data_IF_421822009324
#
_entry.id   IF_421822009324
#
_cell.length_a   1.000
_cell.length_b   1.000
_cell.length_c   1.000
_cell.angle_alpha   90.00
_cell.angle_beta   90.00
_cell.angle_gamma   90.00
#
_symmetry.space_group_name_H-M   'P 1'
#
loop_
_entity.id
_entity.type
_entity.pdbx_description
1 polymer ?
#
# COMPACT_ATOMS: atom_id res chain seq x y z
N UNK A 1 41.74 21.42 -27.75
CA UNK A 1 41.79 21.82 -28.79
C UNK A 1 41.06 20.52 -29.69
N UNK A 2 39.49 20.31 -29.85
CA UNK A 2 39.02 19.35 -30.37
C UNK A 2 39.76 19.18 -32.03
N UNK A 3 39.46 18.05 -32.38
CA UNK A 3 40.17 17.93 -33.67
C UNK A 3 38.87 17.94 -34.11
N UNK A 4 38.10 18.51 -35.16
CA UNK A 4 36.72 18.10 -35.83
C UNK A 4 37.05 17.00 -36.67
N UNK A 5 37.12 15.94 -36.54
CA UNK A 5 37.03 15.10 -38.60
C UNK A 5 35.88 15.44 -39.33
N UNK A 6 35.70 15.55 -40.14
CA UNK A 6 35.09 15.84 -41.32
C UNK A 6 35.62 14.60 -42.26
N UNK A 7 34.23 13.35 -42.76
CA UNK A 7 34.52 12.41 -43.22
C UNK A 7 33.34 12.69 -44.19
N UNK A 8 34.21 12.91 -45.58
CA UNK A 8 33.16 13.13 -46.77
C UNK A 8 33.43 11.75 -47.73
N UNK A 9 32.15 10.79 -47.46
CA UNK A 9 31.61 9.52 -48.54
C UNK A 9 30.44 9.81 -49.05
N UNK A 10 30.34 8.53 -50.00
CA UNK A 10 28.61 8.56 -50.42
C UNK A 10 28.58 7.40 -49.03
N UNK A 11 27.69 7.74 -48.31
CA UNK A 11 26.41 6.67 -47.71
C UNK A 11 25.56 6.28 -48.49
N UNK A 12 25.20 5.01 -48.49
CA UNK A 12 23.97 4.49 -48.69
C UNK A 12 22.90 3.78 -47.84
N UNK A 13 21.87 4.64 -47.11
CA UNK A 13 20.67 4.23 -46.00
C UNK A 13 19.56 3.89 -46.43
N UNK A 14 19.51 2.15 -46.23
CA UNK A 14 18.11 1.74 -46.53
C UNK A 14 17.34 1.83 -44.79
N UNK A 15 16.46 2.41 -44.30
CA UNK A 15 15.73 2.01 -43.29
C UNK A 15 14.53 1.61 -43.56
N UNK A 16 13.65 0.61 -42.65
CA UNK A 16 12.63 0.36 -42.75
C UNK A 16 11.91 0.75 -41.36
N UNK A 17 11.13 2.53 -41.31
CA UNK A 17 10.91 2.91 -39.96
C UNK A 17 12.10 4.00 -38.96
N UNK A 18 11.51 4.19 -38.03
CA UNK A 18 12.59 5.34 -37.39
C UNK A 18 14.13 4.60 -37.11
N UNK A 19 15.02 5.40 -36.85
CA UNK A 19 16.33 5.22 -36.94
C UNK A 19 17.08 6.41 -35.87
N UNK A 20 17.38 6.06 -34.79
CA UNK A 20 17.62 7.06 -33.72
C UNK A 20 19.60 6.82 -33.53
N UNK A 21 20.48 8.12 -34.20
CA UNK A 21 21.94 7.97 -33.50
C UNK A 21 22.15 8.76 -32.80
N UNK A 22 22.72 7.97 -31.80
CA UNK A 22 23.48 8.86 -30.67
C UNK A 22 25.07 8.99 -30.36
N UNK A 23 24.97 9.91 -30.06
CA UNK A 23 26.96 10.82 -30.39
C UNK A 23 27.17 11.52 -29.05
N UNK A 24 28.40 11.13 -28.75
CA UNK A 24 28.98 12.34 -27.38
C UNK A 24 29.25 13.36 -28.20
N UNK A 25 28.74 14.12 -29.36
CA UNK A 25 29.22 15.16 -29.74
C UNK A 25 28.42 15.29 -30.69
N UNK A 26 27.96 16.62 -31.50
CA UNK A 26 27.24 17.45 -32.31
C UNK A 26 27.08 16.44 -33.62
N UNK A 27 26.17 15.62 -34.06
CA UNK A 27 26.02 15.40 -35.73
C UNK A 27 25.24 15.80 -36.38
N UNK A 28 26.18 16.58 -37.67
CA UNK A 28 25.75 17.32 -38.44
C UNK A 28 25.69 16.92 -40.07
N UNK A 29 24.34 15.90 -39.77
CA UNK A 29 24.27 15.26 -41.55
C UNK A 29 23.81 16.19 -42.34
N UNK A 30 24.34 16.73 -43.48
CA UNK A 30 23.78 17.08 -44.68
C UNK A 30 24.48 16.32 -46.47
N UNK A 31 23.35 16.35 -47.17
CA UNK A 31 23.74 15.65 -48.40
C UNK A 31 23.16 16.49 -49.55
N UNK A 32 24.33 16.73 -50.13
CA UNK A 32 24.29 17.54 -51.65
C UNK A 32 23.25 17.17 -52.51
N UNK A 33 22.64 15.54 -52.23
CA UNK A 33 21.55 15.30 -53.34
C UNK A 33 21.06 13.85 -52.79
N UNK A 34 19.67 14.29 -52.71
CA UNK A 34 19.38 13.52 -52.40
C UNK A 34 18.61 11.97 -53.74
N UNK A 35 18.58 10.98 -53.52
CA UNK A 35 18.35 10.08 -54.30
C UNK A 35 17.24 9.19 -54.02
N UNK A 36 15.68 9.07 -54.14
CA UNK A 36 14.59 8.35 -53.59
C UNK A 36 14.13 7.61 -54.88
N UNK A 37 14.73 6.36 -54.62
CA UNK A 37 13.76 5.44 -55.86
C UNK A 37 13.01 5.02 -55.22
N UNK A 38 11.67 4.83 -56.18
CA UNK A 38 10.33 4.74 -56.38
C UNK A 38 9.69 3.22 -56.66
N UNK A 39 9.70 3.16 -55.03
CA UNK A 39 8.82 1.26 -55.01
C UNK A 39 8.42 1.17 -54.01
N UNK A 40 7.20 0.60 -53.90
CA UNK A 40 6.04 0.48 -53.06
C UNK A 40 5.87 1.08 -51.35
N UNK A 41 4.73 1.66 -51.35
CA UNK A 41 4.42 2.06 -49.94
C UNK A 41 4.59 1.78 -48.39
N UNK A 42 5.29 0.34 -48.76
CA UNK A 42 5.31 -0.86 -47.77
C UNK A 42 6.78 -1.37 -47.62
N UNK A 43 7.74 -1.01 -48.65
CA UNK A 43 9.37 -1.47 -48.85
C UNK A 43 9.18 -2.55 -49.50
N UNK A 44 10.75 -2.76 -49.52
CA UNK A 44 10.96 -3.90 -50.57
C UNK A 44 12.01 -4.61 -49.93
N UNK A 45 11.04 -6.10 -49.26
CA UNK A 45 11.72 -6.78 -48.29
C UNK A 45 12.89 -7.71 -49.06
N UNK A 46 14.04 -7.56 -48.38
CA UNK A 46 14.76 -8.41 -49.55
C UNK A 46 15.54 -9.61 -48.61
N UNK A 47 14.72 -10.99 -48.63
CA UNK A 47 14.76 -12.07 -47.74
C UNK A 47 14.15 -11.82 -46.33
N UNK A 48 14.34 -12.78 -45.22
CA UNK A 48 13.74 -13.01 -43.90
C UNK A 48 15.26 -12.57 -43.25
N UNK A 49 15.21 -11.54 -42.32
CA UNK A 49 17.01 -10.98 -41.75
C UNK A 49 16.94 -12.54 -40.69
N UNK A 50 18.22 -13.00 -41.46
CA UNK A 50 18.37 -14.02 -40.44
C UNK A 50 18.78 -13.63 -39.05
N UNK A 51 17.63 -14.92 -37.89
CA UNK A 51 17.34 -14.45 -36.53
C UNK A 51 19.17 -14.11 -36.10
N UNK A 52 19.22 -13.15 -34.87
CA UNK A 52 20.48 -13.21 -34.42
C UNK A 52 21.30 -13.99 -34.19
N UNK A 53 22.70 -13.90 -34.60
CA UNK A 53 23.34 -15.41 -34.39
C UNK A 53 23.25 -15.62 -33.21
N UNK A 54 22.92 -17.32 -32.34
CA UNK A 54 22.35 -17.47 -31.05
C UNK A 54 23.95 -17.40 -30.03
N UNK A 55 24.82 -17.14 -30.54
CA UNK A 55 26.57 -17.17 -30.10
C UNK A 55 26.69 -15.88 -28.98
N UNK A 56 26.00 -14.50 -29.45
CA UNK A 56 26.35 -13.59 -27.91
C UNK A 56 25.63 -13.46 -27.15
N UNK A 57 24.51 -14.52 -26.81
CA UNK A 57 23.83 -14.98 -25.47
C UNK A 57 24.86 -15.23 -24.47
N UNK A 58 25.59 -14.77 -23.23
CA UNK A 58 26.13 -15.18 -22.61
C UNK A 58 25.65 -15.43 -21.41
N UNK A 59 24.58 -14.74 -21.00
CA UNK A 59 23.69 -14.02 -20.21
C UNK A 59 22.35 -13.89 -19.72
N UNK A 60 20.94 -14.60 -19.41
CA UNK A 60 19.95 -13.84 -19.77
C UNK A 60 19.33 -13.96 -18.69
N UNK A 61 18.77 -13.17 -17.52
CA UNK A 61 17.86 -13.51 -16.58
C UNK A 61 16.54 -12.65 -16.91
N UNK A 62 15.17 -13.58 -16.77
CA UNK A 62 14.05 -13.42 -17.25
C UNK A 62 13.14 -13.68 -16.36
N UNK A 63 12.63 -12.70 -15.97
CA UNK A 63 11.35 -13.06 -15.11
C UNK A 63 9.83 -12.67 -15.16
N UNK A 64 9.23 -14.01 -14.70
CA UNK A 64 7.16 -13.35 -15.33
C UNK A 64 6.73 -13.94 -13.82
N UNK A 65 5.60 -13.11 -14.24
CA UNK A 65 4.12 -12.89 -13.35
C UNK A 65 3.10 -13.36 -14.22
N UNK A 66 2.89 -14.50 -13.87
CA UNK A 66 1.45 -14.95 -14.36
C UNK A 66 2.01 -15.33 -16.22
N UNK A 67 3.00 -15.44 -16.53
CA UNK A 67 3.64 -15.89 -17.54
C UNK A 67 3.45 -14.48 -18.40
N UNK A 68 3.45 -12.86 -17.74
CA UNK A 68 4.06 -11.84 -18.26
C UNK A 68 5.21 -11.45 -17.65
N UNK A 69 6.36 -10.93 -18.71
CA UNK A 69 7.97 -10.93 -18.74
C UNK A 69 7.71 -9.37 -17.57
N UNK A 70 8.24 -9.76 -16.78
CA UNK A 70 8.41 -8.29 -15.74
C UNK A 70 10.01 -7.41 -16.07
N UNK A 71 10.01 -6.38 -16.36
CA UNK A 71 11.13 -5.61 -16.59
C UNK A 71 12.21 -5.39 -15.40
N UNK A 72 13.12 -4.82 -15.81
CA UNK A 72 13.73 -4.86 -14.66
C UNK A 72 13.47 -3.27 -13.72
N UNK A 73 13.15 -2.71 -12.81
CA UNK A 73 12.52 -1.70 -11.81
C UNK A 73 11.08 -2.13 -12.15
N UNK A 74 10.58 -2.77 -12.52
CA UNK A 74 9.09 -2.75 -12.40
C UNK A 74 8.34 -3.54 -11.09
N UNK A 75 7.35 -2.65 -11.23
CA UNK A 75 6.20 -2.82 -10.28
C UNK A 75 5.28 -3.85 -10.29
N UNK A 76 5.40 -5.32 -9.14
CA UNK A 76 4.67 -6.57 -9.34
C UNK A 76 3.41 -6.20 -8.63
N UNK A 77 2.13 -5.92 -8.77
CA UNK A 77 1.63 -5.48 -7.57
C UNK A 77 0.68 -7.00 -7.08
N UNK A 78 0.88 -6.88 -5.50
CA UNK A 78 -0.56 -7.89 -4.61
C UNK A 78 -1.65 -7.55 -5.23
N UNK A 79 -2.34 -8.10 -5.50
CA UNK A 79 -4.13 -7.81 -5.81
C UNK A 79 -5.28 -7.43 -4.58
N UNK A 80 -6.25 -7.66 -5.36
CA UNK A 80 -7.07 -7.39 -4.03
C UNK A 80 -7.39 -8.19 -3.10
N UNK A 81 -7.00 -9.15 -3.49
CA UNK A 81 -7.27 -10.84 -2.76
C UNK A 81 -5.66 -11.04 -2.76
N UNK A 82 -5.36 -10.57 -1.34
CA UNK A 82 -3.57 -10.90 -1.15
C UNK A 82 -3.64 -12.17 -1.36
N UNK A 83 -2.48 -12.59 -2.49
CA UNK A 83 -1.68 -13.45 -2.91
C UNK A 83 -0.48 -13.20 -3.39
N UNK A 84 0.54 -13.75 -2.91
CA UNK A 84 2.09 -13.61 -3.51
C UNK A 84 1.66 -13.68 -5.27
N UNK A 85 2.69 -12.57 -5.96
CA UNK A 85 2.54 -13.17 -7.54
C UNK A 85 3.02 -14.85 -7.33
N UNK A 86 2.35 -14.75 -8.96
CA UNK A 86 2.94 -16.36 -9.33
C UNK A 86 4.34 -16.49 -9.91
N UNK A 87 5.38 -16.01 -9.41
CA UNK A 87 6.93 -15.48 -10.00
C UNK A 87 7.65 -16.97 -10.91
N UNK A 88 7.69 -16.78 -11.89
CA UNK A 88 8.81 -17.64 -12.70
C UNK A 88 10.02 -17.17 -13.33
N UNK A 89 11.47 -17.84 -12.54
CA UNK A 89 12.46 -16.97 -12.88
C UNK A 89 13.02 -18.47 -14.30
N UNK A 90 13.24 -17.47 -15.19
CA UNK A 90 14.21 -18.48 -15.97
C UNK A 90 15.67 -17.76 -16.35
N UNK A 91 16.36 -18.86 -16.37
CA UNK A 91 17.85 -18.26 -16.80
C UNK A 91 18.08 -19.10 -17.88
N UNK A 92 19.09 -18.23 -18.70
CA UNK A 92 19.55 -18.70 -19.84
C UNK A 92 20.90 -18.54 -19.74
N UNK A 93 21.92 -19.64 -20.08
CA UNK A 93 23.41 -19.55 -20.62
C UNK A 93 23.69 -20.13 -21.90
N UNK A 94 24.35 -19.20 -22.30
CA UNK A 94 25.06 -19.34 -23.46
C UNK A 94 26.16 -20.57 -23.62
N UNK A 95 26.37 -21.76 -24.34
CA UNK A 95 27.92 -22.31 -24.57
C UNK A 95 29.02 -22.17 -24.28
N UNK A 96 29.04 -21.19 -24.78
CA UNK A 96 30.29 -20.62 -24.63
C UNK A 96 30.62 -19.81 -23.13
N UNK A 97 29.89 -20.01 -22.63
CA UNK A 97 29.82 -18.70 -21.15
C UNK A 97 30.87 -19.45 -20.12
N UNK A 98 31.85 -18.21 -19.49
CA UNK A 98 32.79 -18.91 -18.55
C UNK A 98 33.06 -19.79 -17.49
N UNK A 99 31.65 -19.75 -16.76
CA UNK A 99 31.07 -20.43 -16.01
C UNK A 99 30.12 -21.75 -16.71
N UNK A 100 31.01 -23.08 -16.08
CA UNK A 100 29.81 -23.98 -16.73
C UNK A 100 28.86 -24.39 -15.71
N UNK A 101 28.56 -23.87 -14.79
CA UNK A 101 27.45 -23.43 -13.95
C UNK A 101 26.80 -22.23 -13.69
N UNK A 102 26.20 -21.51 -13.45
CA UNK A 102 25.55 -20.45 -12.20
C UNK A 102 24.76 -20.80 -11.41
N UNK A 103 25.40 -20.21 -10.28
CA UNK A 103 24.06 -20.44 -9.16
C UNK A 103 22.83 -19.29 -9.19
N UNK A 104 22.06 -19.55 -9.01
CA UNK A 104 20.60 -18.52 -8.82
C UNK A 104 19.93 -18.33 -7.35
N UNK A 105 19.10 -17.24 -7.10
CA UNK A 105 18.32 -17.20 -6.17
C UNK A 105 17.52 -16.01 -6.14
N UNK A 106 16.08 -15.72 -5.44
CA UNK A 106 15.26 -14.92 -5.33
C UNK A 106 15.74 -14.40 -3.73
N UNK A 107 16.27 -13.16 -3.61
CA UNK A 107 15.86 -12.34 -2.28
C UNK A 107 14.87 -11.42 -2.58
N UNK A 108 13.91 -11.25 -1.16
CA UNK A 108 12.97 -10.27 -0.80
C UNK A 108 13.67 -9.36 0.09
N UNK A 109 13.76 -8.29 -0.12
CA UNK A 109 13.81 -7.32 1.23
C UNK A 109 13.04 -6.30 1.52
N UNK A 110 12.50 -6.13 2.48
CA UNK A 110 11.46 -4.88 3.31
C UNK A 110 12.31 -4.26 4.22
N UNK A 111 12.30 -2.99 4.18
CA UNK A 111 13.34 -2.44 5.12
C UNK A 111 12.30 -1.15 5.04
N UNK A 112 11.98 -0.97 6.36
CA UNK A 112 11.78 0.19 7.09
C UNK A 112 12.40 0.90 8.11
N UNK A 113 13.12 2.25 8.09
CA UNK A 113 13.36 2.81 9.41
C UNK A 113 12.14 4.15 9.91
N UNK A 114 12.20 3.77 11.15
CA UNK A 114 11.39 4.72 11.53
C UNK A 114 11.18 5.80 12.07
N UNK A 115 10.84 6.84 12.78
CA UNK A 115 11.13 7.81 13.66
C UNK A 115 11.85 7.81 15.13
N UNK A 116 11.57 5.99 15.53
CA UNK A 116 11.96 5.66 16.88
C UNK A 116 12.57 4.32 16.04
N UNK A 117 13.77 4.23 16.93
CA UNK A 117 14.44 2.55 16.53
C UNK A 117 13.49 1.23 17.06
N UNK A 118 13.04 1.35 18.08
CA UNK A 118 11.94 0.34 17.97
C UNK A 118 10.96 -0.61 17.32
N UNK A 119 11.22 0.90 16.18
CA UNK A 119 9.88 0.54 14.53
C UNK A 119 11.02 0.02 13.42
N UNK A 120 11.94 0.23 14.06
CA UNK A 120 12.48 -0.08 12.96
C UNK A 120 12.06 -1.48 12.25
N UNK A 121 12.30 -1.93 10.47
CA UNK A 121 11.52 -3.46 10.29
C UNK A 121 12.58 -3.71 9.08
N UNK A 122 13.86 -5.08 9.19
CA UNK A 122 14.17 -5.22 8.58
C UNK A 122 14.11 -6.80 8.44
N UNK A 123 13.33 -7.13 6.98
CA UNK A 123 12.97 -8.61 6.98
C UNK A 123 13.60 -8.87 5.48
N UNK A 124 14.50 -9.68 5.42
CA UNK A 124 15.38 -10.52 4.44
C UNK A 124 14.77 -12.04 4.58
N UNK A 125 13.90 -12.26 3.20
CA UNK A 125 14.08 -13.79 2.66
C UNK A 125 14.51 -14.13 1.60
N UNK A 126 14.74 -15.41 1.39
CA UNK A 126 15.74 -16.04 0.33
C UNK A 126 14.87 -17.07 -0.14
N UNK A 127 14.56 -17.46 -1.59
CA UNK A 127 14.12 -18.17 -2.05
C UNK A 127 14.91 -19.08 -3.54
N UNK A 128 15.14 -20.25 -3.15
CA UNK A 128 14.34 -21.31 -2.06
C UNK A 128 15.00 -21.11 -0.50
N UNK A 129 14.38 -21.42 0.11
CA UNK A 129 14.74 -21.05 1.47
C UNK A 129 15.60 -22.01 2.11
N UNK A 130 16.85 -21.45 3.03
CA UNK A 130 17.70 -22.23 3.35
C UNK A 130 17.08 -23.13 4.47
N UNK A 131 17.07 -24.48 4.42
CA UNK A 131 16.59 -25.26 5.90
C UNK A 131 18.21 -26.12 6.28
N UNK A 132 17.86 -25.83 7.67
CA UNK A 132 19.09 -26.46 8.50
C UNK A 132 19.91 -27.63 8.42
N UNK A 133 19.25 -28.17 7.47
CA UNK A 133 19.41 -29.56 7.00
C UNK A 133 19.73 -29.84 5.63
N UNK A 134 20.93 -28.67 5.15
CA UNK A 134 21.88 -28.65 4.01
C UNK A 134 21.17 -28.70 2.64
N UNK A 135 19.42 -28.62 2.54
CA UNK A 135 19.46 -28.17 1.57
C UNK A 135 20.41 -26.21 0.78
N UNK A 136 20.71 -26.68 -0.88
CA UNK A 136 21.10 -25.17 -1.09
C UNK A 136 20.50 -23.96 -1.17
N UNK A 137 20.59 -22.83 -0.67
CA UNK A 137 20.05 -21.76 -1.11
C UNK A 137 20.06 -20.89 -2.19
N UNK A 138 20.31 -22.01 -3.37
CA UNK A 138 20.57 -22.08 -4.60
C UNK A 138 20.09 -22.53 -5.85
N UNK A 139 19.54 -22.18 -6.66
CA UNK A 139 19.18 -23.33 -8.09
C UNK A 139 19.98 -23.46 -8.77
N UNK A 140 20.51 -24.25 -9.61
CA UNK A 140 21.78 -24.14 -10.39
C UNK A 140 21.20 -24.48 -11.83
N UNK A 141 21.74 -23.75 -12.72
CA UNK A 141 21.49 -23.73 -14.12
C UNK A 141 22.97 -23.93 -14.78
N UNK A 142 23.06 -24.97 -15.88
CA UNK A 142 24.12 -25.60 -16.44
C UNK A 142 24.06 -24.45 -18.34
N UNK A 143 25.52 -24.67 -17.94
CA UNK A 143 25.70 -23.72 -20.03
C UNK A 143 24.72 -24.31 -21.04
N UNK A 144 24.50 -23.63 -21.94
CA UNK A 144 24.29 -24.26 -23.03
C UNK A 144 22.38 -24.59 -23.08
N UNK A 145 21.86 -23.81 -21.74
CA UNK A 145 20.48 -24.61 -21.49
C UNK A 145 19.45 -23.50 -20.80
N UNK A 146 18.33 -23.09 -21.32
CA UNK A 146 17.67 -22.77 -20.23
C UNK A 146 16.56 -23.29 -18.63
N UNK A 147 17.17 -22.96 -18.09
CA UNK A 147 16.33 -22.87 -16.53
C UNK A 147 15.46 -22.52 -16.28
N UNK A 148 14.30 -22.88 -16.01
CA UNK A 148 12.64 -22.21 -15.63
C UNK A 148 12.69 -22.66 -14.09
N UNK A 149 12.37 -22.17 -13.11
CA UNK A 149 12.18 -21.78 -11.88
C UNK A 149 10.51 -21.39 -11.65
N UNK A 150 9.46 -21.96 -10.66
CA UNK A 150 8.60 -21.56 -10.27
C UNK A 150 8.98 -21.16 -8.89
N UNK A 151 8.74 -19.81 -8.27
CA UNK A 151 9.08 -19.64 -7.32
C UNK A 151 8.18 -19.68 -6.14
N UNK A 152 8.33 -20.77 -5.10
CA UNK A 152 7.43 -20.73 -3.61
C UNK A 152 7.98 -20.37 -2.92
N UNK A 153 6.59 -19.30 -2.31
CA UNK A 153 7.25 -18.48 -1.21
C UNK A 153 7.00 -19.35 0.44
N UNK A 154 6.66 -20.40 0.13
CA UNK A 154 6.49 -20.94 1.20
C UNK A 154 5.19 -20.74 2.35
N UNK A 155 4.14 -20.12 1.88
CA UNK A 155 3.41 -18.95 2.34
C UNK A 155 4.07 -17.70 3.36
N UNK A 156 4.76 -17.69 3.30
CA UNK A 156 5.51 -16.09 3.35
C UNK A 156 5.14 -15.10 2.26
N UNK A 157 4.51 -14.19 2.96
CA UNK A 157 4.20 -13.29 2.37
C UNK A 157 4.84 -11.44 2.78
N UNK A 158 5.53 -11.82 1.74
CA UNK A 158 6.57 -10.27 2.27
C UNK A 158 6.39 -9.95 0.77
N UNK A 159 6.14 -8.45 0.96
CA UNK A 159 6.57 -7.37 -0.28
C UNK A 159 7.66 -6.47 -0.09
N UNK A 160 8.31 -6.34 -0.98
CA UNK A 160 9.49 -5.37 -1.24
C UNK A 160 10.51 -4.90 -2.30
N UNK A 161 11.91 -5.17 -2.60
CA UNK A 161 12.59 -5.12 -3.20
C UNK A 161 13.00 -6.26 -3.16
N UNK A 162 12.67 -6.79 -4.42
CA UNK A 162 12.63 -8.33 -5.15
C UNK A 162 14.27 -8.71 -6.10
N UNK A 163 15.14 -9.46 -5.56
CA UNK A 163 16.22 -9.07 -6.64
C UNK A 163 16.62 -10.75 -6.95
N UNK A 164 16.55 -10.84 -8.29
CA UNK A 164 17.41 -12.37 -8.73
C UNK A 164 18.93 -12.19 -8.98
N UNK A 165 19.30 -13.20 -7.68
CA UNK A 165 20.55 -12.64 -7.63
C UNK A 165 21.53 -14.05 -8.04
N UNK A 166 22.61 -14.05 -9.33
CA UNK A 166 23.47 -15.03 -10.27
C UNK A 166 24.62 -14.91 -9.63
N UNK A 167 24.91 -16.20 -9.17
CA UNK A 167 26.26 -16.29 -8.79
C UNK A 167 27.14 -17.33 -9.71
N UNK A 168 28.86 -17.19 -9.62
CA UNK A 168 29.42 -18.41 -10.11
C UNK A 168 29.25 -19.23 -9.90
N UNK A 169 29.11 -20.57 -10.08
CA UNK A 169 29.37 -21.68 -9.30
C UNK A 169 29.98 -22.34 -8.37
N UNK A 170 30.67 -21.16 -7.79
CA UNK A 170 31.58 -21.63 -6.42
C UNK A 170 30.52 -20.82 -5.41
N UNK A 171 29.75 -20.03 -5.69
CA UNK A 171 28.38 -19.25 -4.96
C UNK A 171 28.70 -18.41 -4.10
N UNK A 172 29.82 -17.67 -4.65
CA UNK A 172 30.59 -16.69 -3.87
C UNK A 172 30.78 -15.15 -4.87
N UNK A 173 31.05 -15.54 -5.94
CA UNK A 173 31.40 -14.40 -6.97
C UNK A 173 29.86 -14.03 -7.60
N UNK A 174 29.19 -12.83 -7.02
CA UNK A 174 27.93 -12.29 -7.52
C UNK A 174 28.07 -11.46 -9.14
N UNK A 175 27.68 -12.64 -10.36
CA UNK A 175 27.70 -12.03 -11.45
C UNK A 175 26.72 -11.04 -12.11
N UNK A 176 25.47 -11.31 -11.65
CA UNK A 176 24.46 -9.92 -12.24
C UNK A 176 23.54 -10.15 -11.19
N UNK A 177 22.24 -9.02 -11.30
CA UNK A 177 21.43 -8.51 -10.57
C UNK A 177 20.16 -8.41 -11.25
N UNK A 178 19.13 -8.47 -11.38
CA UNK A 178 17.78 -8.37 -11.61
C UNK A 178 17.03 -7.77 -10.43
N UNK A 179 16.64 -6.70 -10.55
CA UNK A 179 16.18 -6.07 -9.68
C UNK A 179 14.67 -5.44 -9.61
N UNK A 180 13.37 -6.24 -9.16
CA UNK A 180 12.10 -5.41 -9.24
C UNK A 180 11.45 -5.89 -8.00
N UNK A 181 10.32 -4.87 -7.91
CA UNK A 181 9.62 -4.68 -7.15
C UNK A 181 8.57 -5.18 -6.82
N UNK A 182 8.62 -6.26 -5.70
CA UNK A 182 6.72 -6.57 -5.06
C UNK A 182 5.93 -5.38 -4.12
N UNK A 183 5.05 -5.09 -4.30
CA UNK A 183 4.35 -3.93 -3.40
C UNK A 183 2.61 -4.10 -3.84
N UNK A 184 2.13 -3.57 -2.73
CA UNK A 184 1.00 -2.89 -2.74
C UNK A 184 0.28 -2.62 -3.72
N UNK A 185 -1.06 -3.24 -4.29
CA UNK A 185 -2.32 -1.72 -4.90
C UNK A 185 -3.49 -1.53 -3.76
N UNK A 186 -3.92 -0.25 -3.54
CA UNK A 186 -4.92 0.28 -2.92
C UNK A 186 -6.13 -0.40 -3.26
N UNK A 187 -6.84 -0.88 -2.56
CA UNK A 187 -8.68 -1.41 -2.94
C UNK A 187 -9.08 0.19 -3.33
N UNK A 188 -9.80 -0.20 -4.24
CA UNK A 188 -11.18 0.96 -4.55
C UNK A 188 -12.11 1.37 -3.25
N UNK A 189 -12.65 2.59 -2.93
CA UNK A 189 -13.66 2.53 -2.08
C UNK A 189 -14.80 1.95 -2.28
N UNK A 190 -15.39 1.70 -3.34
CA UNK A 190 -16.43 0.85 -3.68
C UNK A 190 -15.84 -0.69 -3.15
N UNK A 191 -14.90 -1.51 -3.52
CA UNK A 191 -14.56 -2.47 -3.24
C UNK A 191 -14.38 -2.56 -1.30
N UNK A 192 -14.15 -1.30 -0.67
CA UNK A 192 -14.40 -1.65 0.85
C UNK A 192 -15.24 -1.36 1.65
N UNK A 193 -16.05 -0.42 0.66
CA UNK A 193 -17.64 -0.22 0.94
C UNK A 193 -18.89 -1.40 1.28
N UNK A 194 -18.36 -2.27 -0.02
CA UNK A 194 -18.97 -3.45 -0.71
C UNK A 194 -18.55 -4.70 0.48
N UNK A 195 -17.44 -4.70 0.83
CA UNK A 195 -16.87 -5.75 1.85
C UNK A 195 -17.43 -5.06 3.28
N UNK A 196 -17.95 -3.96 3.97
CA UNK A 196 -18.52 -3.53 5.04
C UNK A 196 -19.48 -4.14 4.71
N UNK A 197 -20.30 -4.06 3.85
CA UNK A 197 -21.74 -3.86 3.97
C UNK A 197 -21.81 -5.68 3.90
N UNK A 198 -21.32 -6.46 3.30
CA UNK A 198 -20.80 -7.94 3.24
C UNK A 198 -21.08 -8.54 4.89
N UNK A 199 -20.14 -7.95 5.66
CA UNK A 199 -19.91 -8.07 6.67
C UNK A 199 -20.74 -7.86 7.66
N UNK A 200 -21.84 -6.98 7.52
CA UNK A 200 -22.99 -6.28 8.09
C UNK A 200 -22.20 -5.13 8.97
N UNK A 201 -21.02 -5.07 8.55
CA UNK A 201 -20.23 -3.52 9.70
C UNK A 201 -20.79 -2.20 9.48
N UNK A 202 -21.41 -1.64 8.83
CA UNK A 202 -22.42 -0.50 8.07
C UNK A 202 -23.65 -0.60 8.71
N UNK A 203 -24.35 -1.66 9.11
CA UNK A 203 -25.52 -1.74 9.70
C UNK A 203 -25.23 -1.47 11.61
N UNK A 204 -24.31 -2.41 11.86
CA UNK A 204 -24.14 -2.33 13.27
C UNK A 204 -23.06 -0.70 13.38
N UNK A 205 -22.31 -0.01 12.62
CA UNK A 205 -21.58 0.98 12.54
C UNK A 205 -21.56 1.37 11.70
N UNK A 206 -23.00 3.03 10.86
CA UNK A 206 -22.56 3.18 9.72
C UNK A 206 -21.53 4.13 9.38
N UNK A 207 -20.70 4.93 10.14
CA UNK A 207 -20.13 5.66 10.13
C UNK A 207 -18.51 4.98 9.95
N UNK A 208 -17.99 3.74 10.20
CA UNK A 208 -17.27 3.12 9.81
C UNK A 208 -16.81 3.28 8.57
N UNK A 209 -17.79 3.27 7.44
CA UNK A 209 -16.79 3.66 6.11
C UNK A 209 -16.00 5.20 5.63
N UNK A 210 -16.94 6.76 6.37
CA UNK A 210 -16.51 7.74 6.65
C UNK A 210 -15.44 7.78 7.17
N UNK A 211 -15.10 7.19 7.94
CA UNK A 211 -13.88 7.45 9.33
C UNK A 211 -12.59 6.45 8.31
N UNK A 212 -12.97 5.14 7.59
CA UNK A 212 -11.45 4.87 7.03
C UNK A 212 -11.09 5.34 6.07
N UNK A 213 -11.96 6.48 5.06
CA UNK A 213 -11.85 7.02 4.29
C UNK A 213 -11.32 8.59 4.68
N UNK A 214 -11.55 9.08 5.81
CA UNK A 214 -10.89 10.18 6.47
C UNK A 214 -9.83 9.94 6.43
N UNK A 215 -9.95 9.01 7.45
CA UNK A 215 -8.18 8.14 8.00
C UNK A 215 -7.09 8.06 7.10
N UNK A 216 -7.11 7.35 6.01
CA UNK A 216 -6.77 7.04 5.14
C UNK A 216 -6.37 8.27 4.01
N UNK A 217 -6.85 9.58 4.21
CA UNK A 217 -7.19 10.59 3.33
C UNK A 217 -7.41 10.66 1.81
N UNK A 218 -8.39 9.52 1.88
CA UNK A 218 -9.31 9.12 0.42
C UNK A 218 -10.43 9.78 0.53
N UNK A 219 -10.16 11.20 0.95
CA UNK A 219 -11.85 12.03 0.58
C UNK A 219 -11.86 12.49 -0.76
N UNK A 220 -10.87 12.57 -1.72
CA UNK A 220 -10.62 13.00 -2.88
C UNK A 220 -10.14 12.45 -3.85
N UNK A 221 -9.92 11.11 -3.54
CA UNK A 221 -9.61 9.95 -4.28
C UNK A 221 -10.40 8.77 -4.19
N UNK A 222 -10.42 7.72 -5.66
CA UNK A 222 -11.41 6.88 -5.89
C UNK A 222 -10.63 5.51 -5.12
N UNK A 223 -9.49 5.72 -4.51
CA UNK A 223 -9.03 4.62 -3.68
C UNK A 223 -8.87 4.48 -2.41
N UNK A 224 -9.38 3.99 -1.20
CA UNK A 224 -8.87 3.83 -0.32
C UNK A 224 -7.22 3.24 0.30
N UNK A 225 -6.95 4.22 0.79
CA UNK A 225 -5.12 4.16 0.99
C UNK A 225 -4.62 3.36 2.32
N UNK A 226 -4.55 2.21 1.81
CA UNK A 226 -3.57 1.58 2.89
C UNK A 226 -1.78 1.45 2.28
N UNK A 227 -1.59 1.48 1.05
CA UNK A 227 -0.13 1.62 0.98
C UNK A 227 0.14 3.40 0.53
N UNK A 228 1.47 3.50 0.56
CA UNK A 228 2.33 4.81 0.23
C UNK A 228 1.48 4.99 -1.63
N UNK A 229 1.06 5.99 -2.53
CA UNK A 229 0.51 6.26 -3.24
C UNK A 229 1.64 7.97 -3.71
N UNK A 230 2.50 7.93 -4.51
CA UNK A 230 3.50 9.11 -4.61
C UNK A 230 2.44 9.67 -5.86
N UNK A 231 1.13 9.65 -6.32
CA UNK A 231 0.90 10.39 -7.09
C UNK A 231 -0.14 11.60 -7.07
N UNK A 232 -0.63 11.62 -5.75
CA UNK A 232 -1.90 12.32 -4.83
C UNK A 232 -2.00 12.83 -3.07
N UNK A 233 -0.90 13.94 -3.22
CA UNK A 233 -1.74 14.70 -1.76
C UNK A 233 -1.15 16.38 -2.52
N UNK A 234 -2.81 16.88 -2.54
CA UNK A 234 -2.31 18.32 -3.48
C UNK A 234 -1.90 18.85 -1.83
N UNK A 235 -1.13 19.84 -1.55
CA UNK A 235 -0.88 20.81 -0.72
C UNK A 235 -0.69 21.94 -1.37
N UNK A 236 -1.18 22.92 -0.32
CA UNK A 236 -0.97 24.46 -0.33
C UNK A 236 0.57 24.76 -0.02
N UNK A 237 1.37 25.20 -1.06
CA UNK A 237 3.14 25.06 -0.82
C UNK A 237 2.72 27.02 -1.36
N UNK A 238 2.78 27.44 -0.10
CA UNK A 238 2.96 29.26 -0.24
C UNK A 238 1.77 29.59 -1.21
N UNK A 239 0.75 29.31 -0.96
CA UNK A 239 -0.81 29.65 -1.13
C UNK A 239 -0.94 29.09 -2.33
N UNK A 240 -0.20 28.25 -3.19
CA UNK A 240 -0.71 27.19 -4.44
C UNK A 240 -0.75 26.12 -4.04
N UNK A 241 -1.56 25.74 -4.68
CA UNK A 241 -1.52 23.81 -4.46
C UNK A 241 -0.84 23.34 -5.49
N UNK A 242 0.25 22.41 -4.87
CA UNK A 242 1.20 21.27 -5.45
C UNK A 242 0.67 20.04 -5.01
N UNK A 243 0.68 19.42 -6.18
CA UNK A 243 0.87 17.76 -5.68
C UNK A 243 2.29 17.80 -5.08
N UNK A 244 2.05 17.10 -3.93
CA UNK A 244 3.45 16.73 -3.25
C UNK A 244 3.12 15.36 -2.67
N UNK A 245 4.20 14.79 -1.95
CA UNK A 245 4.01 13.38 -1.88
C UNK A 245 2.95 13.60 -0.52
N UNK A 246 2.29 12.20 0.17
CA UNK A 246 1.35 12.09 1.06
C UNK A 246 2.11 12.22 2.22
N UNK A 247 1.96 13.28 3.21
CA UNK A 247 2.73 13.07 4.30
C UNK A 247 1.61 11.84 5.50
N UNK A 248 1.96 11.03 5.50
CA UNK A 248 1.46 9.82 6.22
C UNK A 248 2.57 8.89 6.77
N UNK A 249 3.24 9.05 7.57
CA UNK A 249 4.87 8.62 8.04
C UNK A 249 5.74 9.06 8.17
N UNK A 250 6.82 8.51 9.21
CA UNK A 250 7.47 9.61 10.00
C UNK A 250 8.94 9.87 9.12
N UNK A 251 9.08 9.61 8.10
CA UNK A 251 10.44 10.05 7.22
C UNK A 251 10.45 10.29 5.33
N UNK A 252 9.22 10.49 4.88
CA UNK A 252 8.77 10.87 3.67
C UNK A 252 9.53 10.61 2.88
N UNK A 253 9.53 9.27 2.17
CA UNK A 253 10.77 8.58 1.95
C UNK A 253 10.60 8.25 0.10
N UNK A 254 10.82 9.20 -0.72
CA UNK A 254 11.30 9.02 -2.15
C UNK A 254 10.38 8.51 -2.87
N UNK A 255 11.01 7.93 -3.92
CA UNK A 255 10.41 7.25 -4.80
C UNK A 255 10.36 5.60 -4.60
N UNK A 256 10.86 5.33 -3.47
CA UNK A 256 11.14 3.91 -3.17
C UNK A 256 10.47 3.12 -2.25
N UNK A 257 9.53 3.80 -1.58
CA UNK A 257 8.85 3.48 -0.52
C UNK A 257 7.11 3.32 -1.20
N UNK A 258 7.20 3.95 -2.50
CA UNK A 258 5.77 3.02 -3.67
C UNK A 258 5.25 1.95 -3.16
N UNK A 259 4.20 2.41 -2.91
CA UNK A 259 3.30 0.75 -2.91
C UNK A 259 3.60 -0.21 -1.54
N UNK A 260 4.57 0.99 -0.79
CA UNK A 260 4.88 0.07 0.59
C UNK A 260 3.70 0.36 1.37
N UNK A 261 3.23 -0.38 2.88
CA UNK A 261 1.94 -0.15 3.41
C UNK A 261 2.44 1.31 4.22
N UNK A 262 1.49 2.30 4.75
CA UNK A 262 1.38 3.28 5.67
C UNK A 262 1.42 2.83 7.13
N UNK A 263 2.84 3.12 7.44
CA UNK A 263 3.22 3.04 9.13
C UNK A 263 2.93 4.85 9.74
N UNK A 264 2.58 4.88 10.63
CA UNK A 264 2.18 5.61 11.22
C UNK A 264 1.15 5.72 12.64
N UNK A 265 1.75 6.26 13.68
CA UNK A 265 0.81 6.94 14.70
C UNK A 265 -0.02 7.76 14.53
N UNK A 266 -1.31 7.80 14.77
CA UNK A 266 -1.77 6.71 15.89
C UNK A 266 -2.71 5.61 15.04
N UNK A 267 -3.12 5.03 15.93
CA UNK A 267 -4.18 3.56 15.90
C UNK A 267 -5.49 4.21 14.81
N UNK A 268 -5.06 4.63 13.42
CA UNK A 268 -6.27 4.90 12.84
C UNK A 268 -7.34 3.61 12.38
N UNK A 269 -8.16 4.40 11.72
CA UNK A 269 -9.04 3.41 11.28
C UNK A 269 -8.97 3.60 9.56
N UNK A 270 -8.24 3.82 9.69
CA UNK A 270 -7.64 3.79 7.52
C UNK A 270 -7.63 2.16 7.42
N UNK A 271 -7.87 2.21 5.89
CA UNK A 271 -7.46 0.93 5.52
C UNK A 271 -6.04 0.64 5.89
N UNK A 272 -5.25 1.34 6.17
CA UNK A 272 -3.77 1.11 6.56
C UNK A 272 -3.84 -0.08 7.91
N UNK A 273 -2.21 -0.40 7.63
CA UNK A 273 -1.89 -1.55 8.60
C UNK A 273 -2.17 -0.76 10.17
N UNK A 274 -2.83 -2.49 10.54
CA UNK A 274 -2.62 -1.71 12.18
C UNK A 274 -0.94 -1.77 12.96
N UNK A 275 -1.03 -0.77 12.88
CA UNK A 275 0.25 -0.42 13.76
C UNK A 275 -0.38 -0.53 14.98
N UNK A 276 -0.33 -2.07 15.36
CA UNK A 276 0.43 -2.56 16.86
C UNK A 276 2.07 -2.09 16.49
N UNK A 277 2.68 -0.44 16.47
CA UNK A 277 3.37 -0.16 17.10
C UNK A 277 3.31 0.40 18.71
N UNK A 278 4.76 0.39 19.41
CA UNK A 278 4.49 1.43 20.74
C UNK A 278 4.08 0.56 21.86
N UNK A 279 3.02 0.38 21.87
CA UNK A 279 2.38 -0.36 23.43
C UNK A 279 3.53 -1.30 24.20
N UNK A 280 3.44 -2.31 23.28
CA UNK A 280 3.54 -3.25 24.19
C UNK A 280 4.80 -4.26 23.15
N UNK A 281 5.88 -3.78 22.90
CA UNK A 281 7.15 -5.00 21.91
C UNK A 281 7.88 -5.77 23.68
N UNK A 282 7.16 -4.71 25.07
CA UNK A 282 7.42 -5.71 25.90
C UNK A 282 6.34 -7.08 25.71
N UNK A 283 6.81 -8.25 25.30
CA UNK A 283 5.82 -9.02 25.36
C UNK A 283 5.55 -9.42 27.04
N UNK A 284 5.89 -9.08 28.31
CA UNK A 284 5.81 -9.65 28.83
C UNK A 284 4.35 -8.39 30.00
N UNK A 285 4.65 -7.20 29.51
CA UNK A 285 3.05 -6.17 29.63
C UNK A 285 2.27 -6.35 29.25
N UNK A 286 1.76 -7.68 28.05
CA UNK A 286 0.48 -8.08 27.41
C UNK A 286 -0.31 -8.54 28.35
N UNK A 287 -1.75 -8.80 27.79
CA UNK A 287 -2.55 -9.61 28.52
C UNK A 287 -2.40 -10.97 28.18
N UNK A 288 -2.48 -11.72 28.46
CA UNK A 288 -2.33 -13.42 27.73
C UNK A 288 -2.95 -13.53 26.37
N UNK A 289 -3.92 -13.38 26.32
CA UNK A 289 -4.90 -13.00 24.77
C UNK A 289 -4.00 -11.96 23.39
N UNK A 290 -4.00 -10.95 24.52
CA UNK A 290 -2.49 -10.05 23.31
C UNK A 290 -1.49 -10.47 22.95
N UNK A 291 -0.30 -11.20 23.68
CA UNK A 291 0.61 -12.22 23.51
C UNK A 291 0.43 -12.63 22.63
N UNK A 292 -0.85 -14.07 22.59
CA UNK A 292 -1.24 -14.93 21.89
C UNK A 292 -1.56 -14.57 20.27
N UNK A 293 -2.23 -13.87 20.41
CA UNK A 293 -2.24 -12.93 19.20
C UNK A 293 -1.55 -12.33 18.34
N UNK A 294 -0.31 -11.73 18.99
CA UNK A 294 0.79 -10.81 18.28
C UNK A 294 1.64 -12.28 18.02
N UNK A 295 1.65 -13.41 18.61
CA UNK A 295 2.24 -14.53 18.17
C UNK A 295 2.06 -14.79 16.84
N UNK A 296 0.57 -15.30 17.09
CA UNK A 296 -0.05 -15.76 15.44
C UNK A 296 -0.26 -14.78 14.49
N UNK A 297 -0.08 -13.43 14.91
CA UNK A 297 0.10 -12.64 13.56
C UNK A 297 1.41 -12.38 13.15
N UNK A 298 2.73 -12.73 13.96
CA UNK A 298 3.90 -13.01 13.51
C UNK A 298 4.15 -14.53 12.70
N UNK A 299 3.47 -14.97 13.38
CA UNK A 299 3.48 -16.33 12.12
C UNK A 299 2.45 -16.02 10.87
N UNK A 300 1.44 -15.19 11.14
CA UNK A 300 0.71 -14.77 9.93
C UNK A 300 0.85 -13.52 9.34
N UNK A 301 1.62 -13.28 8.89
CA UNK A 301 2.49 -11.76 8.34
C UNK A 301 1.49 -11.71 7.14
N UNK A 302 0.30 -11.82 6.35
CA UNK A 302 -0.24 -11.28 5.51
C UNK A 302 -1.13 -10.71 5.41
N UNK A 303 -1.93 -10.06 7.13
CA UNK A 303 -2.17 -9.14 7.32
C UNK A 303 -1.42 -7.28 6.82
N UNK A 304 -0.05 -8.24 6.86
CA UNK A 304 0.58 -6.28 6.52
C UNK A 304 0.21 -6.24 5.08
N UNK A 305 -0.59 -6.80 4.38
CA UNK A 305 -1.01 -6.64 2.68
C UNK A 305 -2.72 -6.35 2.80
N UNK A 306 -2.91 -7.17 4.17
CA UNK A 306 -4.72 -7.81 3.46
C UNK A 306 -5.35 -6.56 4.18
N UNK A 307 -6.29 -5.63 3.56
CA UNK A 307 -6.46 -5.09 4.22
C UNK A 307 -7.71 -4.76 4.97
N UNK A 308 -8.21 -6.65 4.32
CA UNK A 308 -9.87 -6.92 4.62
C UNK A 308 -9.26 -7.59 6.20
N UNK A 309 -8.04 -8.05 6.53
CA UNK A 309 -8.13 -8.11 7.71
C UNK A 309 -7.88 -7.46 8.40
N UNK A 310 -7.20 -6.59 8.35
CA UNK A 310 -6.86 -5.24 8.93
C UNK A 310 -8.21 -4.47 9.38
N UNK A 311 -9.37 -4.33 9.07
CA UNK A 311 -10.68 -3.88 9.01
C UNK A 311 -11.20 -4.92 9.83
N UNK A 312 -11.25 -6.48 9.71
CA UNK A 312 -11.80 -7.23 10.90
C UNK A 312 -11.36 -6.92 12.18
N UNK A 313 -9.94 -7.01 11.91
CA UNK A 313 -8.80 -6.75 13.49
C UNK A 313 -9.36 -5.22 13.92
N UNK A 314 -10.00 -4.12 13.54
CA UNK A 314 -10.25 -3.13 14.14
C UNK A 314 -11.72 -3.11 14.35
N UNK A 315 -12.47 -3.67 14.09
CA UNK A 315 -14.05 -4.53 14.05
C UNK A 315 -14.55 -4.83 15.23
N UNK A 316 -13.42 -6.22 15.55
CA UNK A 316 -13.39 -7.03 16.36
C UNK A 316 -12.92 -6.80 18.01
N UNK A 317 -11.66 -5.23 17.85
CA UNK A 317 -10.95 -4.82 18.69
C UNK A 317 -10.72 -3.32 19.28
N UNK A 318 -10.92 -2.09 18.55
CA UNK A 318 -10.86 -1.17 18.51
C UNK A 318 -12.17 -0.71 18.92
N UNK A 319 -12.84 -1.17 17.85
CA UNK A 319 -14.47 -0.50 17.98
C UNK A 319 -15.09 -1.17 19.68
N UNK A 320 -15.16 -2.68 20.19
CA UNK A 320 -15.48 -2.65 21.30
C UNK A 320 -14.95 -2.26 22.27
N UNK A 321 -13.62 -1.75 22.26
CA UNK A 321 -13.08 -0.67 23.10
C UNK A 321 -13.38 0.83 23.11
N UNK A 322 -13.67 1.26 21.95
CA UNK A 322 -14.59 2.79 22.40
C UNK A 322 -16.03 2.96 22.77
N UNK A 323 -16.06 1.58 22.26
CA UNK A 323 -17.92 1.57 22.47
C UNK A 323 -18.00 1.36 24.04
N UNK A 324 -16.86 0.35 24.91
CA UNK A 324 -16.90 0.57 26.32
C UNK A 324 -16.35 1.94 27.16
N UNK A 325 -15.50 2.52 26.36
CA UNK A 325 -15.24 3.66 27.12
C UNK A 325 -16.49 5.21 26.46
N UNK A 326 -17.17 4.96 25.59
CA UNK A 326 -18.40 5.76 25.97
C UNK A 326 -19.90 4.93 26.63
N UNK A 327 -19.86 3.87 26.54
CA UNK A 327 -20.54 3.64 27.83
C UNK A 327 -20.38 4.06 29.45
N UNK A 328 -19.20 3.61 29.43
CA UNK A 328 -19.15 4.13 30.59
C UNK A 328 -18.80 5.70 30.91
N UNK A 329 -18.73 6.81 30.05
CA UNK A 329 -19.02 7.97 29.86
C UNK A 329 -20.78 8.13 30.52
N UNK A 330 -21.18 7.51 29.29
CA UNK A 330 -23.12 7.99 29.78
C UNK A 330 -23.04 6.85 30.81
N UNK A 331 -22.90 6.28 31.63
CA UNK A 331 -22.98 5.61 32.66
C UNK A 331 -23.07 6.71 33.89
N UNK A 332 -21.51 7.48 33.65
CA UNK A 332 -21.39 8.57 34.57
C UNK A 332 -22.43 9.62 34.52
N UNK A 333 -22.19 9.63 33.21
CA UNK A 333 -22.88 11.10 32.97
C UNK A 333 -24.28 11.19 33.59
N UNK A 334 -25.09 10.09 32.95
CA UNK A 334 -27.05 10.46 33.04
C UNK A 334 -26.63 9.56 34.67
N UNK A 335 -26.30 9.46 35.36
CA UNK A 335 -26.25 8.95 36.57
C UNK A 335 -27.33 10.64 37.13
N UNK A 336 -28.61 9.58 37.46
CA UNK A 336 -29.79 10.90 38.68
C UNK A 336 -30.11 11.58 37.58
N UNK A 337 -29.91 11.35 36.08
CA UNK A 337 -31.15 12.36 34.72
C UNK A 337 -32.15 11.27 34.69
N UNK A 338 -33.34 12.01 35.05
CA UNK A 338 -35.01 10.61 34.49
C UNK A 338 -34.69 11.32 32.73
N UNK A 339 -34.76 12.29 32.10
CA UNK A 339 -34.73 12.59 30.79
C UNK A 339 -33.94 13.67 30.47
N UNK A 340 -32.88 13.80 29.26
CA UNK A 340 -32.43 14.68 28.57
C UNK A 340 -33.71 16.16 28.25
N UNK A 341 -32.44 17.25 28.12
CA UNK A 341 -33.81 18.24 27.28
C UNK A 341 -32.88 18.41 25.67
N UNK A 342 -33.95 18.21 24.96
CA UNK A 342 -33.73 18.50 23.46
C UNK A 342 -32.77 18.96 23.02
N UNK A 343 -31.59 18.52 22.17
CA UNK A 343 -30.29 19.14 22.32
C UNK A 343 -30.35 18.78 20.70
N UNK A 344 -29.43 19.52 19.63
CA UNK A 344 -29.31 19.26 18.20
C UNK A 344 -27.89 20.24 17.56
N UNK A 345 -26.78 19.38 17.36
CA UNK A 345 -25.66 19.94 16.86
C UNK A 345 -25.34 19.82 15.17
N UNK A 346 -25.53 20.72 14.09
CA UNK A 346 -25.22 19.85 13.05
C UNK A 346 -23.60 20.04 13.08
N UNK A 347 -23.11 19.04 12.14
CA UNK A 347 -21.27 18.82 12.25
C UNK A 347 -20.87 18.21 10.48
N UNK A 348 -21.10 18.98 9.91
CA UNK A 348 -21.20 18.95 8.22
C UNK A 348 -22.37 18.79 7.71
N UNK A 349 -22.47 17.27 7.05
CA UNK A 349 -23.62 16.83 6.21
C UNK A 349 -24.70 16.29 7.74
N UNK A 350 -23.95 15.78 9.02
CA UNK A 350 -25.06 15.22 10.04
C UNK A 350 -25.41 15.91 10.76
N UNK A 351 -26.11 16.25 11.21
CA UNK A 351 -27.19 16.56 12.37
C UNK A 351 -27.21 15.69 13.70
N UNK A 352 -26.29 15.65 14.84
CA UNK A 352 -26.53 15.03 15.67
C UNK A 352 -27.69 15.65 17.01
N UNK A 353 -28.54 14.76 17.46
CA UNK A 353 -29.99 15.18 18.04
C UNK A 353 -29.56 13.85 19.36
N UNK A 354 -30.48 14.84 20.17
CA UNK A 354 -31.04 14.00 21.51
C UNK A 354 -32.15 12.60 21.00
N UNK A 355 -31.46 11.88 20.16
CA UNK A 355 -32.48 11.07 19.84
C UNK A 355 -31.87 9.48 19.97
N UNK A 356 -32.30 8.41 20.66
CA UNK A 356 -32.24 6.84 20.13
C UNK A 356 -31.02 7.04 19.17
N UNK A 357 -29.61 5.56 19.33
CA UNK A 357 -29.06 5.41 18.46
C UNK A 357 -29.77 4.26 17.75
N UNK A 358 -28.68 3.75 16.85
CA UNK A 358 -29.29 2.75 16.04
C UNK A 358 -27.99 2.14 16.44
N UNK A 359 -27.01 1.98 17.00
CA UNK A 359 -26.15 1.17 17.66
C UNK A 359 -26.38 -0.11 18.61
N UNK A 360 -26.61 -0.89 18.83
CA UNK A 360 -27.06 -1.85 19.67
C UNK A 360 -26.75 -1.75 21.24
N UNK A 361 -25.25 -1.19 21.54
CA UNK A 361 -24.61 -1.42 22.26
C UNK A 361 -25.42 0.33 22.89
N UNK A 362 -25.78 1.04 22.92
CA UNK A 362 -26.22 2.34 23.29
C UNK A 362 -27.99 2.01 23.67
N UNK A 363 -28.95 1.14 23.05
CA UNK A 363 -30.25 1.25 23.21
C UNK A 363 -30.61 1.00 24.75
N UNK A 364 -29.60 1.01 25.77
CA UNK A 364 -29.92 1.25 26.96
C UNK A 364 -30.20 2.43 26.95
N UNK A 365 -29.72 3.43 26.69
CA UNK A 365 -29.47 4.91 26.71
C UNK A 365 -30.52 5.62 26.06
N UNK A 366 -31.71 4.88 25.20
CA UNK A 366 -32.98 5.42 24.37
C UNK A 366 -34.09 6.23 25.21
N UNK A 367 -33.92 5.42 26.32
CA UNK A 367 -35.06 6.29 27.32
C UNK A 367 -34.83 7.28 28.10
N UNK A 368 -33.61 7.93 27.63
CA UNK A 368 -33.25 9.54 28.02
C UNK A 368 -33.25 10.40 27.31
N UNK A 369 -33.62 9.52 26.34
CA UNK A 369 -33.40 10.69 24.45
C UNK A 369 -35.11 11.07 24.50
N UNK A 370 -35.25 12.82 24.46
CA UNK A 370 -36.89 13.42 23.93
C UNK A 370 -36.69 13.16 22.93
N UNK A 371 -36.04 12.73 21.47
CA UNK A 371 -36.72 13.26 20.11
C UNK A 371 -36.13 12.27 19.37
N UNK A 372 -36.75 12.57 18.16
CA UNK A 372 -36.40 11.30 17.05
C UNK A 372 -35.48 11.82 16.28
N UNK A 373 -35.04 10.65 15.40
CA UNK A 373 -34.37 10.73 13.84
C UNK A 373 -35.34 11.23 13.18
N UNK A 374 -35.52 12.02 11.69
CA UNK A 374 -36.64 12.43 11.09
C UNK A 374 -36.21 11.86 9.59
N UNK A 375 -34.16 11.41 9.65
CA UNK A 375 -33.79 10.66 8.78
C UNK A 375 -32.23 10.44 8.71
N UNK A 376 -32.09 9.82 7.51
CA UNK A 376 -30.30 9.13 7.74
C UNK A 376 -29.13 10.62 7.73
N UNK A 377 -29.44 11.58 7.71
CA UNK A 377 -28.13 12.92 8.12
C UNK A 377 -28.84 13.30 9.38
N UNK A 378 -29.54 12.49 10.57
CA UNK A 378 -30.03 12.46 11.34
C UNK A 378 -29.33 11.57 12.32
N UNK A 379 -28.50 11.52 13.34
CA UNK A 379 -27.99 10.58 13.95
C UNK A 379 -27.85 10.78 15.29
N UNK A 380 -27.83 10.17 16.32
CA UNK A 380 -28.06 10.12 17.79
C UNK A 380 -26.84 10.75 18.40
N UNK A 381 -26.50 11.66 18.96
CA UNK A 381 -25.25 12.96 19.68
C UNK A 381 -24.86 11.37 20.88
N UNK A 382 -25.19 10.16 20.90
CA UNK A 382 -24.54 8.57 21.54
C UNK A 382 -23.49 8.62 20.43
N UNK A 383 -23.92 8.68 19.30
CA UNK A 383 -23.10 8.47 17.88
C UNK A 383 -21.90 9.47 18.34
N UNK A 384 -22.00 10.56 18.02
CA UNK A 384 -21.03 11.54 18.30
C UNK A 384 -19.94 11.47 19.39
N UNK A 385 -20.13 10.62 20.22
CA UNK A 385 -19.40 10.65 21.54
C UNK A 385 -18.40 9.42 20.63
N UNK A 386 -19.00 8.05 20.20
CA UNK A 386 -18.21 6.93 19.71
C UNK A 386 -17.18 7.18 18.48
N UNK A 387 -17.76 8.18 17.88
CA UNK A 387 -16.71 8.59 16.80
C UNK A 387 -15.79 9.78 17.36
N UNK A 388 -16.08 10.40 18.14
CA UNK A 388 -14.86 11.36 18.75
C UNK A 388 -13.99 10.79 19.16
N UNK A 389 -14.12 9.14 20.14
CA UNK A 389 -13.19 8.48 20.30
C UNK A 389 -12.20 8.12 19.63
N UNK A 390 -12.49 7.92 18.38
CA UNK A 390 -11.12 8.04 17.84
C UNK A 390 -10.15 9.04 17.39
N UNK A 391 -10.11 10.41 17.86
CA UNK A 391 -9.27 11.17 17.22
C UNK A 391 -8.65 11.95 18.99
N UNK A 392 -9.44 11.29 20.15
CA UNK A 392 -9.15 11.55 21.86
C UNK A 392 -10.24 12.67 22.26
N UNK A 393 -10.81 11.83 23.45
CA UNK A 393 -11.48 12.32 24.43
C UNK A 393 -12.86 12.41 24.05
N UNK A 394 -14.05 13.26 24.53
CA UNK A 394 -15.05 12.55 25.01
C UNK A 394 -15.97 14.23 24.38
N UNK A 395 -17.12 13.70 23.29
CA UNK A 395 -17.82 14.68 22.48
C UNK A 395 -18.84 15.02 23.54
N UNK A 396 -19.04 14.43 24.69
CA UNK A 396 -20.25 14.97 25.69
C UNK A 396 -19.44 14.84 27.47
N UNK A 397 -19.45 16.30 27.55
CA UNK A 397 -18.36 16.63 28.20
C UNK A 397 -18.95 16.71 29.65
N UNK A 398 -21.00 16.67 30.07
CA UNK A 398 -21.23 17.01 31.21
C UNK A 398 -23.35 17.01 30.69
N UNK A 399 -23.58 17.47 32.17
CA UNK A 399 -25.22 17.83 31.93
C UNK A 399 -25.17 19.23 32.96
N UNK A 400 -25.99 20.24 32.70
CA UNK A 400 -26.09 20.91 33.34
C UNK A 400 -27.49 20.49 34.35
N UNK A 401 -27.85 21.73 35.29
CA UNK A 401 -28.81 21.86 35.86
C UNK A 401 -29.93 21.18 35.16
N UNK A 402 -30.46 21.93 34.02
CA UNK A 402 -31.58 21.61 33.28
C UNK A 402 -31.45 20.59 32.22
N UNK A 403 -31.14 19.32 32.68
CA UNK A 403 -30.98 18.21 31.69
C UNK A 403 -29.84 19.08 30.21
N UNK A 404 -29.27 19.64 30.21
CA UNK A 404 -28.79 20.22 28.87
C UNK A 404 -27.41 19.43 28.46
N UNK A 405 -26.87 19.05 27.64
CA UNK A 405 -25.64 18.53 27.28
C UNK A 405 -25.00 19.79 27.02
N UNK A 406 -23.54 19.43 27.88
CA UNK A 406 -21.96 19.82 27.60
C UNK A 406 -21.64 19.41 26.59
N UNK A 407 -21.34 19.98 25.72
CA UNK A 407 -20.53 19.47 24.24
C UNK A 407 -19.11 19.84 24.51
N UNK A 408 -18.15 18.83 24.01
CA UNK A 408 -17.02 19.47 23.38
C UNK A 408 -16.69 19.09 21.99
N UNK A 409 -16.38 20.32 21.42
CA UNK A 409 -16.37 19.27 19.91
C UNK A 409 -15.16 19.65 19.21
N UNK A 410 -14.09 20.28 20.02
CA UNK A 410 -13.03 20.10 19.13
C UNK A 410 -11.53 19.32 20.44
N UNK A 411 -11.12 18.46 19.28
CA UNK A 411 -9.82 17.92 20.16
C UNK A 411 -8.54 18.81 20.75
N UNK A 412 -7.54 18.33 21.09
CA UNK A 412 -6.07 18.89 21.84
C UNK A 412 -6.10 20.18 20.78
N UNK A 413 -5.96 19.09 19.34
CA UNK A 413 -5.35 20.15 18.10
C UNK A 413 -6.33 21.22 17.81
N UNK A 414 -7.47 21.80 18.47
CA UNK A 414 -8.10 22.57 17.27
C UNK A 414 -9.21 21.91 16.67
N UNK A 415 -9.43 20.32 16.32
CA UNK A 415 -9.97 19.88 15.19
C UNK A 415 -11.34 19.10 15.74
N UNK A 416 -12.20 19.22 14.77
CA UNK A 416 -13.68 18.72 14.95
C UNK A 416 -13.84 17.68 14.01
N UNK A 417 -13.72 16.80 15.03
CA UNK A 417 -13.69 15.17 14.09
C UNK A 417 -14.52 14.43 13.56
N UNK A 418 -16.39 15.03 14.47
CA UNK A 418 -17.64 14.80 14.17
C UNK A 418 -17.60 15.52 12.75
N UNK A 419 -17.31 16.92 12.60
CA UNK A 419 -17.76 17.31 11.42
C UNK A 419 -16.80 16.97 10.46
N UNK A 420 -15.74 15.71 10.30
CA UNK A 420 -14.51 15.50 9.74
C UNK A 420 -14.88 14.80 8.69
N UNK A 421 -15.40 13.89 9.88
CA UNK A 421 -16.81 12.21 9.52
C UNK A 421 -18.16 12.75 8.47
N UNK A 422 -18.60 13.49 9.30
CA UNK A 422 -20.01 14.22 8.90
C UNK A 422 -19.68 14.85 7.36
N UNK A 423 -18.79 15.57 6.58
CA UNK A 423 -18.46 15.64 5.59
C UNK A 423 -17.76 14.41 4.25
N UNK A 424 -17.67 13.86 4.93
CA UNK A 424 -17.39 12.52 4.05
C UNK A 424 -18.30 11.92 3.31
N UNK A 425 -18.58 12.51 1.88
CA UNK A 425 -19.77 11.71 1.40
C UNK A 425 -19.54 10.04 1.17
N UNK A 426 -20.76 9.50 0.88
CA UNK A 426 -20.74 7.61 0.52
C UNK A 426 -20.59 7.49 -0.85
#
# INVERSE_FOLDING_TARGET
MSRTRIVKGTYTKVTHGNHAMFSGANINAYANREIREKGAEEGVTHGDPEPAPASDLTFLIQVFDNNTEIKEGAYVFITEKPEMPKLRIALTIGKEYNYKKILFRLKTEFVFKASELPFDRKDVDYFPAGSGSGQSIFKEAAAGQTTSWDVDFGGIFRGGTATVEAYGGDGRTLIKKFVFYIRGRNPLKKTVKDYLISQQYLSKYWFVFKIIVSESGSEEVTVARQFWDPEYVKAKVKGKTKKVEAGYGPSGRGIESKGMPNYGFPDGWGVGQIDFAAEKRDKASLSKADAAWLEDLDKHPDYIWNWKKNIEIKMTRKIPEKVKAAVAQFNKLFKGVKKLSSFSQQEGLITYKTCPSTISEFSSFGSYMPDTASGDSEKSILDAELIKLYNGGHYITGIDAKDLLRINRLNSLGFNYNERIGNVKD
#
